data_IF_588887604444
#
_entry.id   IF_588887604444
#
_cell.length_a   1.000
_cell.length_b   1.000
_cell.length_c   1.000
_cell.angle_alpha   90.00
_cell.angle_beta   90.00
_cell.angle_gamma   90.00
#
_symmetry.space_group_name_H-M   'P 1'
#
loop_
_entity.id
_entity.type
_entity.pdbx_description
1 polymer ?
#
# COMPACT_ATOMS: atom_id res chain seq x y z
N UNK A 1 -9.87 -5.62 -5.53
CA UNK A 1 -10.85 -6.20 -6.94
C UNK A 1 -11.89 -4.77 -7.74
N UNK A 2 -12.46 -3.98 -6.53
CA UNK A 2 -13.68 -3.55 -7.69
C UNK A 2 -13.27 -2.01 -8.10
N UNK A 3 -12.11 -1.41 -7.58
CA UNK A 3 -11.35 -0.33 -8.15
C UNK A 3 -11.24 -0.94 -9.81
N UNK A 4 -10.84 -1.91 -9.98
CA UNK A 4 -9.99 -2.44 -10.70
C UNK A 4 -10.86 -3.14 -12.07
N UNK A 5 -12.06 -3.68 -11.79
CA UNK A 5 -13.13 -4.38 -12.27
C UNK A 5 -13.93 -3.07 -12.93
N UNK A 6 -14.11 -1.47 -12.15
CA UNK A 6 -14.45 -0.36 -12.67
C UNK A 6 -13.79 0.11 -13.71
N UNK A 7 -12.36 -0.04 -13.68
CA UNK A 7 -12.02 0.28 -14.97
C UNK A 7 -11.43 -0.20 -15.83
N UNK A 8 -12.49 -1.95 -16.30
CA UNK A 8 -12.89 -2.83 -17.05
C UNK A 8 -11.69 -3.84 -17.22
N UNK A 9 -10.31 -3.61 -15.97
CA UNK A 9 -9.69 -4.26 -16.03
C UNK A 9 -10.00 -5.66 -15.23
N UNK A 10 -9.52 -7.21 -15.95
CA UNK A 10 -9.45 -8.09 -15.88
C UNK A 10 -8.88 -8.50 -14.67
N UNK A 11 -9.23 -9.16 -13.35
CA UNK A 11 -7.96 -9.40 -12.04
C UNK A 11 -8.11 -10.84 -11.98
N UNK A 12 -7.41 -11.47 -11.92
CA UNK A 12 -6.80 -12.48 -11.32
C UNK A 12 -6.23 -12.57 -9.98
N UNK A 13 -6.56 -13.50 -9.39
CA UNK A 13 -6.46 -13.98 -8.03
C UNK A 13 -5.64 -14.88 -7.40
N UNK A 14 -4.80 -15.61 -8.02
CA UNK A 14 -4.05 -16.99 -7.50
C UNK A 14 -3.94 -16.88 -6.40
N UNK A 15 -4.19 -18.61 -5.67
CA UNK A 15 -3.73 -18.68 -4.26
C UNK A 15 -2.16 -18.63 -4.39
N UNK A 16 -1.72 -18.17 -3.25
CA UNK A 16 -0.78 -17.53 -3.01
C UNK A 16 0.10 -17.49 -1.12
N UNK A 17 0.76 -17.56 -1.02
CA UNK A 17 1.65 -17.20 0.41
C UNK A 17 1.85 -15.59 0.58
N UNK A 18 1.94 -15.87 2.07
CA UNK A 18 2.29 -14.48 1.79
C UNK A 18 3.31 -13.65 1.45
N UNK A 19 3.55 -12.05 1.03
CA UNK A 19 4.65 -12.20 0.33
C UNK A 19 6.32 -12.16 0.92
N UNK A 20 6.15 -12.42 2.59
CA UNK A 20 7.32 -12.58 3.43
C UNK A 20 7.45 -11.26 4.31
N UNK A 21 7.65 -9.88 4.12
CA UNK A 21 8.12 -8.74 4.45
C UNK A 21 8.21 -9.10 5.89
N UNK A 22 6.71 -9.39 6.65
CA UNK A 22 6.87 -9.91 8.38
C UNK A 22 7.78 -10.97 8.59
N UNK A 23 8.21 -11.68 8.35
CA UNK A 23 9.42 -13.20 7.78
C UNK A 23 10.80 -12.32 8.00
N UNK A 24 11.21 -11.19 6.90
CA UNK A 24 12.06 -10.34 6.97
C UNK A 24 12.40 -9.70 7.70
N UNK A 25 11.16 -8.63 8.30
CA UNK A 25 11.18 -7.81 9.34
C UNK A 25 11.83 -8.36 10.92
N UNK A 26 11.74 -9.93 11.29
CA UNK A 26 12.03 -10.41 12.29
C UNK A 26 13.44 -11.38 11.93
N UNK A 27 13.77 -11.24 11.12
CA UNK A 27 15.23 -12.39 10.83
C UNK A 27 14.35 -13.40 10.06
N UNK A 28 13.80 -13.67 10.07
CA UNK A 28 13.07 -15.45 9.65
C UNK A 28 13.55 -15.27 7.80
N UNK A 29 14.12 -15.41 7.21
CA UNK A 29 14.89 -15.18 5.94
C UNK A 29 14.50 -16.14 5.10
N UNK A 30 14.25 -17.41 5.72
CA UNK A 30 14.56 -18.62 4.93
C UNK A 30 13.22 -18.91 4.84
N UNK A 31 11.92 -18.70 5.95
CA UNK A 31 10.76 -18.72 5.62
C UNK A 31 10.09 -18.07 4.89
N UNK A 32 10.64 -16.80 4.72
CA UNK A 32 10.19 -15.87 3.79
C UNK A 32 10.81 -15.76 2.16
N UNK A 33 11.91 -17.25 1.98
CA UNK A 33 12.52 -17.38 0.76
C UNK A 33 11.79 -18.72 0.21
N UNK A 34 11.10 -19.55 1.01
CA UNK A 34 9.96 -20.65 0.53
C UNK A 34 8.81 -19.86 0.42
N UNK A 35 8.17 -18.94 1.10
CA UNK A 35 7.16 -18.29 0.60
C UNK A 35 7.03 -17.16 -0.80
N UNK A 36 8.49 -16.50 -1.10
CA UNK A 36 9.15 -16.35 -1.98
C UNK A 36 9.10 -17.51 -3.32
N UNK A 37 9.53 -18.46 -3.22
CA UNK A 37 9.57 -19.77 -3.90
C UNK A 37 7.99 -19.85 -4.47
N UNK A 38 7.33 -20.38 -3.80
CA UNK A 38 6.26 -20.99 -4.13
C UNK A 38 5.26 -19.63 -5.07
N UNK A 39 5.65 -17.81 -4.45
CA UNK A 39 4.93 -17.29 -5.15
C UNK A 39 5.56 -16.97 -6.57
N UNK A 40 6.88 -17.15 -6.78
CA UNK A 40 7.47 -16.94 -8.34
C UNK A 40 7.06 -18.09 -9.04
N UNK A 41 6.94 -19.47 -8.46
CA UNK A 41 6.53 -20.50 -9.20
C UNK A 41 5.18 -20.55 -9.41
N UNK A 42 4.27 -19.85 -9.00
CA UNK A 42 2.71 -19.58 -9.21
C UNK A 42 2.67 -18.07 -10.23
N UNK A 43 3.18 -17.01 -9.76
CA UNK A 43 3.20 -15.78 -10.79
C UNK A 43 4.23 -15.64 -11.92
N UNK A 44 5.31 -16.25 -12.04
CA UNK A 44 5.74 -16.29 -13.19
C UNK A 44 5.33 -16.64 -14.69
N UNK A 45 4.60 -17.59 -14.77
CA UNK A 45 3.96 -17.98 -15.86
C UNK A 45 2.81 -17.24 -15.88
N UNK A 46 2.40 -16.80 -15.17
CA UNK A 46 1.09 -15.82 -15.55
C UNK A 46 2.01 -14.43 -16.21
N UNK A 47 3.20 -13.70 -15.32
CA UNK A 47 3.90 -12.77 -16.38
C UNK A 47 4.43 -13.45 -17.63
N UNK A 48 4.46 -14.71 -17.66
CA UNK A 48 4.66 -14.59 -19.22
C UNK A 48 3.29 -14.95 -20.09
N UNK A 49 2.36 -14.89 -20.28
CA UNK A 49 1.56 -14.51 -20.44
C UNK A 49 0.40 -13.31 -20.81
N UNK A 50 1.59 -11.94 -19.69
CA UNK A 50 1.48 -10.49 -20.36
C UNK A 50 0.58 -10.25 -19.05
N UNK A 51 0.12 -10.81 -17.76
CA UNK A 51 -0.30 -10.62 -17.00
C UNK A 51 0.92 -9.58 -15.71
N UNK A 52 0.28 -8.25 -15.29
CA UNK A 52 0.99 -7.51 -14.84
C UNK A 52 0.50 -7.75 -13.26
N UNK A 53 1.55 -7.63 -12.45
CA UNK A 53 1.42 -8.07 -10.89
C UNK A 53 1.09 -6.72 -9.99
N UNK A 54 0.21 -6.83 -9.67
CA UNK A 54 -0.74 -5.38 -9.02
C UNK A 54 -0.74 -5.75 -7.54
N UNK A 55 0.32 -5.00 -6.37
CA UNK A 55 0.33 -5.41 -4.85
C UNK A 55 -0.78 -4.22 -4.60
N UNK A 56 -1.99 -4.63 -3.19
CA UNK A 56 -2.61 -3.51 -2.87
C UNK A 56 -2.13 -2.69 -1.43
N UNK A 57 -1.15 -3.04 -1.25
CA UNK A 57 -0.13 -2.94 0.04
C UNK A 57 1.04 -2.41 -0.65
N UNK A 58 1.54 -1.37 -0.54
CA UNK A 58 3.03 -1.08 -0.59
C UNK A 58 3.93 -2.17 -0.34
N UNK A 59 4.02 -2.30 0.92
CA UNK A 59 4.82 -3.42 1.67
C UNK A 59 5.01 -4.53 1.17
N UNK A 60 3.87 -5.24 0.22
CA UNK A 60 3.76 -6.18 -0.46
C UNK A 60 4.67 -6.09 -1.63
N UNK A 61 4.63 -5.02 -2.36
CA UNK A 61 4.84 -4.47 -3.30
C UNK A 61 6.02 -4.43 -3.25
N UNK A 62 6.59 -3.65 -2.35
CA UNK A 62 8.29 -3.72 -2.06
C UNK A 62 9.26 -5.03 -2.14
N UNK A 63 8.44 -5.60 -0.97
CA UNK A 63 8.77 -6.99 -1.04
C UNK A 63 9.08 -7.96 -2.18
N UNK A 64 8.13 -7.97 -3.11
CA UNK A 64 7.82 -8.68 -4.88
C UNK A 64 9.29 -8.02 -5.45
N UNK A 65 9.01 -6.58 -5.37
CA UNK A 65 10.33 -6.01 -6.02
C UNK A 65 11.39 -6.35 -5.98
N UNK A 66 12.04 -5.90 -4.85
CA UNK A 66 13.37 -5.95 -3.87
C UNK A 66 13.93 -7.16 -3.58
N UNK A 67 13.17 -7.57 -2.56
CA UNK A 67 14.06 -8.71 -2.06
C UNK A 67 13.83 -9.95 -2.76
N UNK A 68 12.59 -10.22 -3.57
CA UNK A 68 12.40 -11.89 -3.87
C UNK A 68 13.57 -12.06 -4.68
N UNK A 69 13.96 -11.26 -5.95
CA UNK A 69 15.30 -11.14 -6.68
C UNK A 69 16.38 -11.51 -5.70
N UNK A 70 16.91 -10.85 -4.33
CA UNK A 70 17.71 -10.99 -3.50
C UNK A 70 17.84 -12.10 -2.73
N UNK A 71 16.39 -13.09 -2.14
CA UNK A 71 16.23 -14.12 -2.02
C UNK A 71 16.37 -15.55 -2.70
N UNK A 72 15.50 -15.20 -3.89
CA UNK A 72 16.05 -16.38 -4.62
C UNK A 72 17.54 -16.60 -6.12
N UNK A 73 17.61 -14.92 -6.03
CA UNK A 73 18.35 -14.83 -7.36
C UNK A 73 17.88 -15.75 -8.62
N UNK A 74 16.94 -15.98 -9.28
CA UNK A 74 16.73 -16.62 -10.41
C UNK A 74 15.91 -15.28 -11.01
N UNK A 75 16.23 -15.72 -12.67
CA UNK A 75 15.13 -15.52 -13.78
C UNK A 75 14.17 -15.20 -13.65
N UNK A 76 13.17 -16.15 -13.08
CA UNK A 76 11.51 -15.88 -12.72
C UNK A 76 11.41 -14.88 -11.49
N UNK A 77 12.37 -15.00 -10.60
CA UNK A 77 12.14 -14.04 -9.49
C UNK A 77 12.42 -12.48 -10.04
N UNK A 78 13.26 -11.80 -11.20
CA UNK A 78 13.28 -11.09 -11.66
C UNK A 78 12.24 -10.54 -12.83
N UNK A 79 12.11 -11.07 -13.48
CA UNK A 79 10.79 -11.44 -14.02
C UNK A 79 9.52 -10.97 -13.34
N UNK A 80 9.02 -11.68 -12.13
CA UNK A 80 8.10 -11.17 -11.45
C UNK A 80 8.58 -9.95 -10.87
N UNK A 81 9.77 -9.87 -10.22
CA UNK A 81 9.76 -8.34 -9.80
C UNK A 81 9.51 -7.34 -10.56
N UNK A 82 9.97 -7.58 -12.25
CA UNK A 82 9.88 -6.47 -12.98
C UNK A 82 8.51 -5.66 -13.52
N UNK A 83 7.70 -7.30 -13.57
CA UNK A 83 6.22 -6.96 -13.74
C UNK A 83 5.35 -6.63 -12.14
N UNK A 84 5.76 -5.78 -11.09
CA UNK A 84 5.22 -5.73 -10.34
C UNK A 84 4.85 -4.38 -10.12
N UNK A 85 3.75 -3.90 -9.87
CA UNK A 85 3.60 -2.73 -9.20
C UNK A 85 2.98 -1.97 -8.13
N UNK A 86 2.86 -1.43 -7.52
CA UNK A 86 1.87 -0.76 -6.45
C UNK A 86 0.63 0.35 -7.39
N UNK A 87 -0.20 -0.50 -6.54
CA UNK A 87 -1.65 -0.71 -6.97
C UNK A 87 -2.08 1.58 -7.61
N UNK A 88 -1.57 2.34 -6.33
CA UNK A 88 -1.63 3.97 -6.78
C UNK A 88 -0.46 4.02 -8.34
N UNK A 89 0.54 3.42 -8.52
CA UNK A 89 1.14 3.95 -8.95
C UNK A 89 0.56 2.92 -10.78
N UNK A 90 0.20 2.09 -10.33
CA UNK A 90 -0.63 1.58 -11.78
C UNK A 90 -2.07 2.11 -11.94
N UNK A 91 -3.21 2.66 -11.24
CA UNK A 91 -4.17 3.83 -11.65
C UNK A 91 -3.45 5.09 -11.95
N UNK A 92 -2.62 5.39 -10.96
CA UNK A 92 -1.66 6.96 -11.99
C UNK A 92 -1.03 6.50 -13.47
N UNK A 93 -0.64 5.28 -13.72
CA UNK A 93 -0.52 4.87 -15.29
C UNK A 93 -1.56 4.71 -16.11
N UNK A 94 -2.60 4.19 -15.14
CA UNK A 94 -4.13 4.56 -16.27
C UNK A 94 -4.38 5.60 -16.32
N UNK A 95 -4.14 6.95 -15.38
CA UNK A 95 -4.58 8.49 -15.59
C UNK A 95 -4.38 8.98 -16.35
N UNK A 96 -2.73 8.71 -16.60
CA UNK A 96 -2.19 9.45 -17.70
C UNK A 96 -2.29 9.39 -18.81
N UNK A 97 -2.75 8.17 -19.21
CA UNK A 97 -2.98 7.30 -20.33
C UNK A 97 -4.32 7.27 -21.13
N UNK A 98 -5.09 8.04 -19.74
CA UNK A 98 -6.46 8.46 -20.01
C UNK A 98 -7.46 7.12 -19.90
N UNK A 99 -7.23 6.24 -19.34
CA UNK A 99 -7.94 4.89 -19.85
C UNK A 99 -8.50 4.95 -18.28
N UNK A 100 -7.83 5.95 -17.13
CA UNK A 100 -8.84 5.28 -15.80
C UNK A 100 -10.12 5.94 -16.31
N UNK A 101 -11.20 5.15 -15.48
CA UNK A 101 -12.62 5.27 -15.60
C UNK A 101 -13.03 6.56 -13.99
N UNK A 102 -13.12 7.90 -14.79
CA UNK A 102 -13.08 8.92 -13.90
C UNK A 102 -14.52 9.04 -13.65
N UNK A 103 -15.24 8.51 -13.39
CA UNK A 103 -17.23 8.51 -13.24
C UNK A 103 -17.41 8.38 -11.98
N UNK A 104 -16.50 9.37 -10.90
CA UNK A 104 -16.44 9.11 -9.47
C UNK A 104 -18.04 10.14 -9.07
N UNK A 105 -18.52 9.29 -7.78
CA UNK A 105 -19.63 10.38 -7.50
C UNK A 105 -18.93 11.15 -5.86
N UNK A 106 -19.43 12.27 -5.79
CA UNK A 106 -19.19 12.67 -4.58
C UNK A 106 -18.80 12.00 -3.25
N UNK A 107 -17.67 12.13 -2.66
CA UNK A 107 -17.30 11.52 -1.25
C UNK A 107 -17.41 13.07 -0.79
N UNK A 108 -17.87 13.67 1.00
CA UNK A 108 -18.07 14.16 1.32
C UNK A 108 -16.67 13.84 2.57
N UNK A 109 -15.45 14.36 2.14
CA UNK A 109 -14.21 13.64 3.26
C UNK A 109 -13.45 14.58 2.89
N UNK A 110 -13.23 15.14 4.28
CA UNK A 110 -11.73 16.07 4.76
C UNK A 110 -10.56 15.11 5.41
N UNK A 111 -9.74 14.83 4.90
CA UNK A 111 -8.47 13.82 5.59
C UNK A 111 -7.12 14.05 5.40
N UNK A 112 -6.22 13.32 6.40
CA UNK A 112 -4.56 13.70 6.27
C UNK A 112 -4.34 12.54 5.19
N UNK A 113 -3.69 12.44 4.01
CA UNK A 113 -2.74 11.48 3.80
C UNK A 113 -1.80 11.12 4.24
N UNK A 114 -0.87 9.84 4.77
CA UNK A 114 0.04 9.26 5.72
C UNK A 114 0.93 8.79 4.23
N UNK A 115 2.11 8.95 3.88
CA UNK A 115 2.68 8.28 3.13
C UNK A 115 3.66 7.20 4.21
N UNK A 116 3.09 5.74 3.70
CA UNK A 116 3.91 5.00 4.74
C UNK A 116 5.66 4.81 3.30
N UNK A 117 6.26 4.57 4.48
CA UNK A 117 7.71 4.29 4.53
C UNK A 117 8.29 3.44 3.34
N UNK A 118 7.81 2.43 2.86
CA UNK A 118 7.65 1.26 1.67
C UNK A 118 7.45 1.93 0.60
N UNK A 119 6.04 2.99 0.62
CA UNK A 119 5.20 3.31 -0.66
C UNK A 119 6.83 4.61 -1.02
N UNK A 120 7.18 5.12 -0.04
CA UNK A 120 8.81 5.94 -0.50
C UNK A 120 9.88 5.80 -1.20
N UNK A 121 9.62 4.13 -0.19
CA UNK A 121 10.76 3.07 -1.19
C UNK A 121 10.69 2.71 -2.17
N UNK A 122 9.86 2.94 -2.78
CA UNK A 122 8.44 2.45 -4.03
C UNK A 122 9.11 3.47 -4.88
N UNK A 123 9.05 5.10 -4.81
CA UNK A 123 8.60 6.27 -5.68
C UNK A 123 7.46 6.54 -5.38
N UNK A 124 6.54 5.72 -5.21
CA UNK A 124 4.77 6.06 -4.97
C UNK A 124 4.91 7.31 -4.24
N UNK A 125 4.78 8.30 -4.15
CA UNK A 125 4.90 9.24 -3.13
C UNK A 125 3.19 10.38 -3.27
N UNK A 126 3.69 11.07 -4.54
CA UNK A 126 2.19 11.67 -4.88
C UNK A 126 0.86 11.21 -5.69
N UNK A 127 0.97 10.30 -6.28
CA UNK A 127 0.04 9.35 -6.93
C UNK A 127 -1.33 9.24 -6.32
N UNK A 128 -1.26 8.51 -5.02
CA UNK A 128 -2.62 8.07 -3.95
C UNK A 128 -2.84 9.43 -3.31
N UNK A 129 -2.08 10.45 -3.20
CA UNK A 129 -2.65 12.15 -3.10
C UNK A 129 -3.52 12.76 -4.27
N UNK A 130 -3.18 12.65 -5.68
CA UNK A 130 -3.33 12.90 -6.49
C UNK A 130 -4.97 12.21 -7.27
N UNK A 131 -4.75 10.41 -6.58
CA UNK A 131 -5.90 9.70 -7.25
C UNK A 131 -6.90 10.08 -6.30
N UNK A 132 -6.99 10.54 -5.22
CA UNK A 132 -8.17 11.12 -3.91
C UNK A 132 -8.46 12.05 -4.55
N UNK A 133 -7.38 13.31 -4.75
CA UNK A 133 -8.05 14.53 -5.63
C UNK A 133 -8.68 14.45 -6.43
N UNK A 134 -9.07 13.51 -7.34
CA UNK A 134 -9.82 13.22 -8.55
C UNK A 134 -11.18 13.04 -7.80
N UNK A 135 -11.30 12.69 -7.14
CA UNK A 135 -12.67 12.26 -6.24
C UNK A 135 -13.27 13.90 -5.63
N UNK A 136 -14.59 13.87 -6.51
CA UNK A 136 -15.56 15.37 -6.02
C UNK A 136 -15.77 15.17 -4.74
N UNK A 137 -15.83 16.22 -3.63
CA UNK A 137 -15.97 16.51 -2.55
C UNK A 137 -14.69 15.78 -1.18
N UNK A 138 -13.35 15.18 -2.23
CA UNK A 138 -12.13 14.87 -0.93
C UNK A 138 -11.39 15.77 -0.70
N UNK A 139 -10.87 16.52 0.06
CA UNK A 139 -10.10 17.48 0.27
C UNK A 139 -9.03 16.41 1.58
N UNK A 140 -8.09 17.21 0.94
CA UNK A 140 -6.70 16.25 1.27
C UNK A 140 -5.50 16.78 2.06
N UNK A 141 -5.27 17.12 2.60
CA UNK A 141 -4.44 17.94 3.60
C UNK A 141 -3.40 16.97 3.93
N UNK A 142 -2.00 17.95 3.23
CA UNK A 142 -0.62 17.37 3.18
C UNK A 142 0.03 18.02 4.54
N UNK A 143 1.09 16.64 5.21
CA UNK A 143 1.33 16.85 6.38
C UNK A 143 2.71 16.54 6.16
N UNK A 144 3.18 17.13 7.39
CA UNK A 144 5.06 16.99 7.37
C UNK A 144 5.34 15.08 7.21
N UNK A 145 6.29 14.82 6.86
CA UNK A 145 6.68 13.58 6.75
C UNK A 145 7.03 12.85 8.08
N UNK A 146 6.26 11.85 8.21
CA UNK A 146 6.78 11.22 9.65
C UNK A 146 6.59 9.76 9.79
N UNK A 147 7.49 9.48 10.42
CA UNK A 147 6.89 7.68 10.73
C UNK A 147 5.91 7.27 11.28
N UNK A 148 4.75 6.50 11.21
CA UNK A 148 4.00 6.14 12.29
C UNK A 148 4.57 5.10 13.42
N UNK A 149 5.70 4.73 13.77
CA UNK A 149 6.88 4.31 14.71
C UNK A 149 6.58 2.55 14.56
N UNK A 150 5.44 2.52 13.86
CA UNK A 150 5.68 0.85 14.11
C UNK A 150 6.51 -0.45 13.56
N UNK A 151 7.29 0.31 12.48
CA UNK A 151 8.15 -0.49 11.61
C UNK A 151 8.39 -2.29 11.74
N UNK A 152 7.35 -2.43 10.82
CA UNK A 152 7.22 -3.73 10.43
C UNK A 152 5.54 -4.24 11.25
N UNK A 153 6.45 -5.65 12.52
CA UNK A 153 5.86 -6.26 13.35
C UNK A 153 7.02 -5.31 14.62
N UNK A 154 7.33 -4.23 14.86
CA UNK A 154 7.88 -4.10 16.28
C UNK A 154 7.08 -3.69 17.07
N UNK A 155 6.59 -2.60 16.73
CA UNK A 155 5.56 -1.99 16.97
C UNK A 155 4.11 -3.05 17.78
N UNK A 156 4.30 -4.01 17.16
CA UNK A 156 3.33 -4.93 17.62
C UNK A 156 3.91 -6.26 18.92
N UNK A 157 5.24 -5.83 19.11
CA UNK A 157 5.93 -6.50 20.80
C UNK A 157 5.45 -5.43 21.74
N UNK A 158 5.24 -6.52 22.74
CA UNK A 158 4.58 -5.89 24.29
C UNK A 158 5.82 -4.83 24.67
N UNK A 159 7.59 -5.37 24.72
CA UNK A 159 8.00 -4.54 25.13
C UNK A 159 8.70 -3.28 24.29
N UNK A 160 8.16 -3.15 22.87
CA UNK A 160 8.87 -2.56 22.20
C UNK A 160 7.27 -0.93 22.01
N UNK A 161 6.69 -1.73 22.40
CA UNK A 161 4.94 -0.92 22.07
C UNK A 161 5.05 1.13 22.69
N UNK A 162 5.20 0.79 23.64
CA UNK A 162 5.76 2.35 24.49
C UNK A 162 7.07 3.40 23.21
N UNK A 163 8.06 2.51 22.83
CA UNK A 163 8.97 2.97 22.01
C UNK A 163 8.20 3.69 20.68
N UNK A 164 7.81 2.70 20.22
CA UNK A 164 6.97 2.94 18.90
C UNK A 164 5.69 3.86 18.89
N UNK A 165 4.92 3.76 19.83
CA UNK A 165 4.16 4.81 19.96
C UNK A 165 5.11 6.66 20.38
N UNK A 166 5.82 6.38 21.30
CA UNK A 166 6.72 7.69 20.67
C UNK A 166 7.46 8.05 19.53
N UNK A 167 7.92 7.46 18.70
CA UNK A 167 8.32 7.29 17.33
C UNK A 167 7.10 8.08 16.55
N UNK A 168 6.01 7.61 16.77
CA UNK A 168 4.59 7.72 15.75
C UNK A 168 4.37 9.39 16.56
N UNK A 169 4.84 9.72 17.50
CA UNK A 169 3.98 10.87 17.98
C UNK A 169 3.68 12.14 17.45
N UNK A 170 4.75 11.96 16.77
CA UNK A 170 5.25 13.44 15.88
C UNK A 170 3.84 13.48 14.92
N UNK A 171 3.89 12.71 14.19
CA UNK A 171 3.17 12.26 13.16
C UNK A 171 1.72 12.59 13.59
N UNK A 172 1.32 11.47 14.90
CA UNK A 172 -0.42 11.95 15.48
C UNK A 172 -0.75 13.70 15.85
N UNK A 173 0.47 14.01 16.43
CA UNK A 173 0.05 15.20 16.84
C UNK A 173 0.04 16.16 15.96
N UNK A 174 0.68 15.86 14.56
CA UNK A 174 0.25 16.83 13.19
C UNK A 174 -0.81 16.60 12.50
N UNK A 175 -1.26 15.27 12.61
CA UNK A 175 -2.62 14.73 11.72
C UNK A 175 -3.37 15.47 13.18
N UNK A 176 -3.73 15.54 14.55
CA UNK A 176 -4.48 16.13 15.46
C UNK A 176 -4.48 17.55 15.22
N UNK A 177 -3.37 17.98 14.48
CA UNK A 177 -3.40 19.49 14.17
C UNK A 177 -4.32 19.92 12.94
N UNK A 178 -4.22 19.22 12.25
CA UNK A 178 -4.70 19.49 10.81
C UNK A 178 -5.96 19.81 10.82
N UNK A 179 -6.35 19.46 12.02
CA UNK A 179 -8.60 19.64 12.15
C UNK A 179 -9.02 18.17 11.46
N UNK A 180 -8.59 17.13 11.13
CA UNK A 180 -9.27 16.19 9.78
C UNK A 180 -10.32 15.43 10.43
N UNK A 181 -11.12 14.74 9.92
CA UNK A 181 -11.91 13.46 10.44
C UNK A 181 -11.61 12.93 9.98
N UNK A 182 -10.69 11.91 9.00
CA UNK A 182 -9.98 10.70 8.76
C UNK A 182 -8.92 10.90 8.44
N UNK A 183 -7.67 9.77 8.42
CA UNK A 183 -6.68 9.68 7.61
C UNK A 183 -6.76 8.84 6.74
N UNK A 184 -6.67 9.05 5.61
CA UNK A 184 -5.92 8.01 4.73
C UNK A 184 -4.53 7.12 4.56
N UNK A 185 -4.06 5.98 4.61
CA UNK A 185 -2.87 5.42 4.05
C UNK A 185 -3.46 4.29 3.51
N UNK A 186 -2.38 3.88 2.46
CA UNK A 186 -1.86 2.26 2.05
C UNK A 186 -1.34 1.46 3.00
N UNK A 187 -0.98 1.53 3.95
CA UNK A 187 -0.38 0.07 4.82
C UNK A 187 -1.39 -0.02 6.29
N UNK A 188 -1.41 -1.09 6.01
CA UNK A 188 -2.24 -1.65 7.09
C UNK A 188 -1.50 -1.46 8.52
N UNK A 189 -0.16 -1.50 8.44
CA UNK A 189 0.44 -1.41 9.68
C UNK A 189 0.65 0.18 10.54
N UNK A 190 0.45 0.82 9.26
CA UNK A 190 0.23 2.17 9.87
C UNK A 190 -0.97 2.63 10.49
N UNK A 191 -1.85 1.92 9.44
CA UNK A 191 -3.75 2.03 9.63
C UNK A 191 -3.62 2.00 11.00
N UNK A 192 -3.22 0.91 12.00
CA UNK A 192 -3.75 0.46 13.40
C UNK A 192 -2.60 1.12 13.94
N UNK A 193 -1.53 1.33 13.89
CA UNK A 193 -0.71 2.55 14.79
C UNK A 193 -1.38 4.42 14.94
N UNK A 194 -1.68 4.52 13.68
CA UNK A 194 -2.14 5.74 13.37
C UNK A 194 -3.51 6.28 14.06
N UNK A 195 -4.39 4.91 14.14
CA UNK A 195 -6.06 4.41 14.69
C UNK A 195 -5.41 4.68 16.13
N UNK A 196 -4.63 3.98 16.59
CA UNK A 196 -3.83 3.84 18.37
C UNK A 196 -3.97 5.28 18.72
N UNK A 197 -2.82 5.82 18.00
CA UNK A 197 -2.48 7.34 17.96
C UNK A 197 -3.15 8.23 18.32
N UNK A 198 -4.55 8.34 17.31
CA UNK A 198 -4.97 9.76 16.71
C UNK A 198 -6.24 9.11 17.50
N UNK A 199 -6.63 8.30 17.50
CA UNK A 199 -8.28 7.71 18.08
C UNK A 199 -9.18 8.35 16.56
N UNK A 200 -8.77 8.76 15.32
CA UNK A 200 -9.21 9.00 14.45
C UNK A 200 -10.10 7.75 13.44
N UNK A 201 -10.98 7.46 12.71
CA UNK A 201 -11.09 6.68 11.82
C UNK A 201 -9.53 7.08 10.82
N UNK A 202 -9.20 5.96 10.69
CA UNK A 202 -7.79 5.33 9.62
C UNK A 202 -8.38 4.37 8.13
N UNK A 203 -8.52 5.47 7.01
CA UNK A 203 -9.08 4.53 5.82
C UNK A 203 -7.59 3.87 5.06
N UNK A 204 -7.89 2.66 3.82
CA UNK A 204 -7.21 2.81 2.74
C UNK A 204 -7.99 3.46 1.59
N UNK A 205 -6.96 3.85 0.94
CA UNK A 205 -7.37 4.59 -0.23
C UNK A 205 -7.99 4.18 -1.27
N UNK A 206 -7.61 2.92 -1.01
CA UNK A 206 -8.53 1.66 -2.42
C UNK A 206 -10.30 1.76 -1.81
N UNK A 207 -10.31 1.67 -0.80
CA UNK A 207 -11.84 1.85 -0.02
C UNK A 207 -12.22 3.36 -0.25
N UNK A 208 -11.69 4.55 -0.21
CA UNK A 208 -12.16 5.65 -0.53
C UNK A 208 -13.08 5.78 -2.01
N UNK A 209 -11.99 5.09 -2.93
CA UNK A 209 -11.83 5.17 -4.33
C UNK A 209 -13.28 4.06 -4.55
N UNK A 210 -13.06 2.82 -3.98
CA UNK A 210 -14.48 1.90 -4.36
C UNK A 210 -15.66 2.66 -3.96
N UNK A 211 -15.55 3.59 -2.67
CA UNK A 211 -16.96 4.37 -2.41
C UNK A 211 -17.36 5.50 -3.80
N UNK A 212 -16.02 6.11 -4.11
CA UNK A 212 -16.30 6.84 -5.25
C UNK A 212 -17.21 6.11 -6.76
N UNK A 213 -17.03 4.73 -6.71
CA UNK A 213 -17.51 4.30 -7.96
C UNK A 213 -18.49 3.19 -7.42
N UNK A 214 -19.27 3.29 -6.27
CA UNK A 214 -20.55 3.49 -5.65
C UNK A 214 -21.82 3.52 -6.86
N UNK A 215 -22.67 2.36 -6.80
CA UNK A 215 -23.85 2.41 -8.10
C UNK A 215 -24.43 3.70 -7.18
#
# INVERSE_FOLDING_TARGET
LKVLEKNGIEVLVPEQKCCGIAMITVGSQEDAKKNARVNVEILAPLVKQGYEIVASAPSCALAIYEDYPRLLNTEDAHLVSQATKEIHQYLWDLYEHKELNQNFKPVDLHLVWHNPCHSKALGVEREPIELLRLIPGVKVEEIADSCCGMAGTFGFKTENFDLSMKIGNKLFEEIKRAGVTTVATSCGTCNIQIAQGTRLPVRHTLSILAEAYRD
#
